data_IF_243382397748
#
_entry.id   IF_243382397748
#
_cell.length_a   1.000
_cell.length_b   1.000
_cell.length_c   1.000
_cell.angle_alpha   90.00
_cell.angle_beta   90.00
_cell.angle_gamma   90.00
#
_symmetry.space_group_name_H-M   'P 1'
#
loop_
_entity.id
_entity.type
_entity.pdbx_description
1 polymer ?
#
# COMPACT_ATOMS: atom_id res chain seq x y z
N UNK A 1 -15.89 -19.73 -27.53
CA UNK A 1 -15.31 -18.42 -27.50
C UNK A 1 -15.91 -17.67 -25.96
N UNK A 2 -14.94 -17.68 -25.28
CA UNK A 2 -15.15 -17.44 -23.79
C UNK A 2 -14.81 -15.64 -24.13
N UNK A 3 -15.70 -14.72 -24.04
CA UNK A 3 -15.65 -12.82 -24.13
C UNK A 3 -14.75 -12.73 -23.21
N UNK A 4 -13.27 -12.63 -23.36
CA UNK A 4 -12.32 -11.94 -22.44
C UNK A 4 -12.20 -10.53 -22.57
N UNK A 5 -13.56 -9.62 -22.54
CA UNK A 5 -13.52 -8.11 -22.17
C UNK A 5 -14.20 -7.54 -20.60
N UNK A 6 -14.32 -8.79 -20.00
CA UNK A 6 -14.52 -8.22 -18.44
C UNK A 6 -13.49 -8.15 -17.83
N UNK A 7 -12.66 -7.03 -18.28
CA UNK A 7 -11.40 -6.62 -16.75
C UNK A 7 -12.64 -5.91 -15.64
N UNK A 8 -13.28 -7.49 -14.56
CA UNK A 8 -13.06 -6.81 -13.46
C UNK A 8 -12.00 -6.60 -12.14
N UNK A 9 -11.40 -5.22 -12.40
CA UNK A 9 -10.67 -5.15 -11.51
C UNK A 9 -11.25 -4.99 -10.13
N UNK A 10 -10.77 -5.51 -8.58
CA UNK A 10 -10.87 -5.22 -7.78
C UNK A 10 -9.80 -4.37 -7.04
N UNK A 11 -10.01 -3.28 -6.14
CA UNK A 11 -9.17 -2.81 -5.47
C UNK A 11 -9.18 -3.21 -4.07
N UNK A 12 -8.40 -3.87 -3.63
CA UNK A 12 -7.54 -4.26 -2.68
C UNK A 12 -7.28 -2.78 -1.93
N UNK A 13 -6.54 -2.51 -0.20
CA UNK A 13 -6.25 -1.62 0.16
C UNK A 13 -4.71 -0.57 -0.52
N UNK A 14 -4.26 -2.11 -0.78
CA UNK A 14 -2.72 -1.47 -0.99
C UNK A 14 -2.88 -1.09 -2.42
N UNK A 15 -3.74 -1.29 -3.84
CA UNK A 15 -3.95 -0.69 -4.71
C UNK A 15 -4.25 0.68 -4.72
N UNK A 16 -5.06 0.65 -3.67
CA UNK A 16 -6.23 2.27 -3.27
C UNK A 16 -4.54 3.24 -2.90
N UNK A 17 -4.01 2.68 -1.85
CA UNK A 17 -3.03 3.62 -1.38
C UNK A 17 -2.14 3.77 -2.45
N UNK A 18 -1.39 3.19 -3.26
CA UNK A 18 -0.80 3.63 -4.92
C UNK A 18 -1.32 4.35 -5.51
N UNK A 19 -2.49 4.33 -5.86
CA UNK A 19 -3.47 5.12 -6.29
C UNK A 19 -3.48 6.62 -5.88
N UNK A 20 -3.43 6.58 -4.42
CA UNK A 20 -3.36 7.43 -3.67
C UNK A 20 -2.13 8.69 -3.59
N UNK A 21 -1.05 7.33 -3.24
CA UNK A 21 0.27 8.22 -3.24
C UNK A 21 0.83 8.56 -4.87
N UNK A 22 0.15 7.74 -6.02
CA UNK A 22 0.39 8.55 -7.24
C UNK A 22 -0.12 9.76 -7.67
N UNK A 23 -1.58 9.70 -7.11
CA UNK A 23 -2.07 11.06 -7.31
C UNK A 23 -1.64 12.34 -6.70
N UNK A 24 -1.31 11.87 -5.24
CA UNK A 24 -0.62 13.15 -4.55
C UNK A 24 0.99 13.35 -5.19
N UNK A 25 1.59 12.78 -5.73
CA UNK A 25 3.40 13.12 -6.30
C UNK A 25 2.91 13.37 -7.54
N UNK A 26 1.68 13.31 -8.55
CA UNK A 26 2.04 14.22 -9.79
C UNK A 26 0.90 15.48 -9.30
N UNK A 27 0.44 16.03 -7.95
CA UNK A 27 -0.39 16.94 -7.59
C UNK A 27 -1.49 17.20 -8.50
N UNK A 28 -2.69 15.39 -8.71
CA UNK A 28 -3.95 15.90 -8.60
C UNK A 28 -4.69 16.15 -7.95
N UNK A 29 -5.81 16.23 -8.79
CA UNK A 29 -6.91 16.75 -7.72
C UNK A 29 -7.77 15.78 -6.48
N UNK A 30 -7.23 14.37 -7.03
CA UNK A 30 -7.41 13.11 -6.13
C UNK A 30 -7.57 12.12 -6.80
N UNK A 31 -7.76 10.80 -6.09
CA UNK A 31 -8.75 9.43 -6.76
C UNK A 31 -10.01 9.58 -6.80
N UNK A 32 -10.69 9.33 -7.71
CA UNK A 32 -12.34 8.85 -7.55
C UNK A 32 -12.66 7.36 -7.60
N UNK A 33 -13.23 6.90 -6.83
CA UNK A 33 -13.40 5.29 -6.46
C UNK A 33 -15.00 5.10 -6.81
N UNK A 34 -15.41 4.43 -8.08
CA UNK A 34 -16.86 4.27 -8.49
C UNK A 34 -17.09 2.91 -8.72
N UNK A 35 -17.69 2.49 -7.41
CA UNK A 35 -18.63 1.09 -7.54
C UNK A 35 -19.47 1.02 -8.51
N UNK A 36 -19.06 -0.26 -9.71
CA UNK A 36 -20.24 -0.58 -10.90
C UNK A 36 -21.50 -0.84 -10.72
N UNK A 37 -21.72 -1.30 -9.24
CA UNK A 37 -22.54 -1.59 -9.32
C UNK A 37 -23.88 -0.06 -9.06
N UNK A 38 -23.00 1.13 -9.43
CA UNK A 38 -24.10 2.13 -8.92
C UNK A 38 -24.18 2.60 -10.37
N UNK A 39 -24.15 1.80 -11.36
CA UNK A 39 -23.96 2.62 -12.74
C UNK A 39 -25.23 2.30 -13.56
N UNK A 40 -25.72 3.04 -14.07
CA UNK A 40 -27.00 2.84 -14.61
C UNK A 40 -26.66 2.29 -16.55
N UNK A 41 -26.62 1.21 -16.08
CA UNK A 41 -26.20 -0.08 -17.16
C UNK A 41 -27.34 0.52 -18.83
N UNK A 42 -28.46 1.35 -18.76
CA UNK A 42 -29.42 1.80 -19.37
C UNK A 42 -29.39 2.46 -20.32
N UNK A 43 -28.19 3.50 -19.70
CA UNK A 43 -27.80 4.55 -20.33
C UNK A 43 -26.21 4.41 -21.64
N UNK A 44 -26.65 5.11 -22.31
CA UNK A 44 -25.70 5.13 -23.33
C UNK A 44 -24.36 5.98 -22.68
N UNK A 45 -24.69 6.29 -21.79
CA UNK A 45 -23.13 7.41 -21.13
C UNK A 45 -22.65 6.78 -19.82
N UNK A 46 -23.16 5.42 -19.70
CA UNK A 46 -22.73 4.46 -18.91
C UNK A 46 -21.15 4.29 -18.56
N UNK A 47 -21.27 4.21 -17.24
CA UNK A 47 -19.25 3.96 -17.66
C UNK A 47 -18.54 3.21 -17.77
N UNK A 48 -19.20 2.32 -17.92
CA UNK A 48 -18.48 0.97 -18.44
C UNK A 48 -18.75 1.40 -20.13
N UNK A 49 -19.83 1.76 -20.73
CA UNK A 49 -19.61 2.69 -21.98
C UNK A 49 -18.36 3.26 -22.40
N UNK A 50 -18.25 4.30 -21.57
CA UNK A 50 -17.35 5.42 -21.83
C UNK A 50 -15.67 4.96 -21.60
N UNK A 51 -15.53 3.78 -20.79
CA UNK A 51 -14.54 3.03 -20.31
C UNK A 51 -13.84 1.91 -21.48
N UNK A 52 -15.00 1.56 -22.17
CA UNK A 52 -14.87 0.48 -23.31
C UNK A 52 -14.47 1.25 -24.70
N UNK A 53 -15.24 2.67 -24.92
CA UNK A 53 -15.06 3.12 -26.62
C UNK A 53 -13.59 3.65 -25.93
N UNK A 54 -13.02 4.66 -24.77
CA UNK A 54 -12.24 5.36 -24.99
C UNK A 54 -10.75 4.87 -24.18
N UNK A 55 -11.23 4.29 -23.44
CA UNK A 55 -10.20 3.28 -22.90
C UNK A 55 -9.28 2.10 -23.07
N UNK A 56 -10.15 0.69 -23.10
CA UNK A 56 -9.88 -0.32 -23.82
C UNK A 56 -9.30 -0.47 -24.79
N UNK A 57 -9.14 0.22 -25.71
CA UNK A 57 -8.80 0.50 -27.42
C UNK A 57 -7.35 0.93 -27.73
N UNK A 58 -7.00 1.63 -26.34
CA UNK A 58 -5.29 1.96 -26.05
C UNK A 58 -4.60 0.68 -26.29
N UNK A 59 -3.68 0.64 -27.32
CA UNK A 59 -2.46 -0.98 -26.96
C UNK A 59 -1.57 -0.24 -25.63
N UNK A 60 -1.96 -1.33 -24.79
CA UNK A 60 -1.38 -1.19 -23.52
C UNK A 60 -0.04 -1.80 -23.70
N UNK A 61 1.07 -1.01 -24.24
CA UNK A 61 2.34 -1.51 -23.77
C UNK A 61 2.74 -1.36 -22.21
N UNK A 62 2.13 -2.82 -21.49
CA UNK A 62 2.45 -3.01 -20.07
C UNK A 62 3.63 -3.47 -19.96
N UNK A 63 4.23 -2.20 -19.82
CA UNK A 63 6.26 -2.67 -19.01
C UNK A 63 5.66 -2.85 -17.44
N UNK A 64 5.91 -3.94 -17.38
CA UNK A 64 5.64 -4.67 -15.69
C UNK A 64 6.65 -3.50 -15.06
N UNK A 65 6.24 -2.25 -14.44
CA UNK A 65 6.91 -1.90 -13.60
C UNK A 65 7.39 -2.50 -12.58
N UNK A 66 8.10 -3.31 -12.38
CA UNK A 66 8.62 -3.44 -10.93
C UNK A 66 9.03 -2.21 -10.16
N UNK A 67 8.54 -1.95 -8.93
CA UNK A 67 9.15 -1.02 -7.89
C UNK A 67 10.73 -0.91 -8.14
N UNK A 68 11.39 0.28 -8.71
CA UNK A 68 12.41 1.19 -8.71
C UNK A 68 12.87 0.91 -8.03
N UNK A 69 12.54 1.07 -6.28
CA UNK A 69 12.73 1.54 -4.96
C UNK A 69 12.11 0.58 -3.96
N UNK A 70 12.90 0.95 -3.21
CA UNK A 70 12.66 0.57 -1.35
C UNK A 70 10.96 1.10 -1.32
N UNK A 71 10.16 0.45 -0.83
CA UNK A 71 8.37 0.41 -0.76
C UNK A 71 8.31 -0.06 1.08
N UNK A 72 7.26 0.56 1.31
CA UNK A 72 7.09 0.44 2.79
C UNK A 72 5.89 0.86 2.67
N UNK A 73 4.67 -0.48 3.21
CA UNK A 73 2.77 0.08 3.35
C UNK A 73 2.75 -1.48 4.25
N UNK A 74 1.21 -0.59 5.00
CA UNK A 74 1.02 -1.33 6.44
C UNK A 74 -0.02 -1.10 6.39
N UNK A 75 -1.01 -2.52 6.54
CA UNK A 75 -2.58 -2.35 6.60
C UNK A 75 -2.58 -3.39 7.61
N UNK A 76 -4.08 -3.48 8.43
CA UNK A 76 -4.49 -1.98 7.96
C UNK A 76 -4.02 -0.89 9.40
N UNK A 77 -4.57 0.53 8.60
CA UNK A 77 -4.27 1.65 9.13
C UNK A 77 -5.50 2.53 9.21
N UNK A 78 -6.38 2.43 10.76
CA UNK A 78 -5.85 2.21 12.00
C UNK A 78 -5.59 0.91 12.13
N UNK A 79 -4.65 0.41 12.51
CA UNK A 79 -4.72 -1.46 13.10
C UNK A 79 -5.18 -1.33 14.50
N UNK A 80 -5.45 -2.85 14.66
CA UNK A 80 -5.51 -3.24 16.51
C UNK A 80 -6.31 -4.94 16.14
N UNK A 81 -5.04 -5.25 17.01
CA UNK A 81 -4.31 -5.00 17.47
C UNK A 81 -2.91 -5.75 16.24
N UNK A 82 -3.52 -6.34 14.92
CA UNK A 82 -2.49 -6.89 14.47
C UNK A 82 -2.19 -5.88 13.11
N UNK A 83 -1.40 -5.63 12.89
CA UNK A 83 -0.66 -5.17 11.74
C UNK A 83 0.03 -5.98 10.53
N UNK A 84 -0.24 -5.63 9.34
CA UNK A 84 0.27 -6.65 8.38
C UNK A 84 1.23 -5.56 7.70
N UNK A 85 2.64 -5.86 8.02
CA UNK A 85 3.97 -4.76 7.39
C UNK A 85 4.76 -5.64 6.38
N UNK A 86 4.79 -4.41 4.95
CA UNK A 86 4.65 -5.06 3.53
C UNK A 86 6.37 -4.08 2.88
N UNK A 87 7.19 -4.73 2.73
CA UNK A 87 8.09 -3.78 2.02
C UNK A 87 9.04 -4.79 1.07
N UNK A 88 9.34 -3.63 0.06
CA UNK A 88 9.79 -4.39 -1.09
C UNK A 88 11.35 -3.80 -0.73
N UNK A 89 12.00 -5.02 -1.99
CA UNK A 89 14.04 -4.46 -1.66
C UNK A 89 14.20 -4.61 -3.26
N UNK A 90 14.92 -3.63 -3.61
CA UNK A 90 15.20 -3.58 -4.73
C UNK A 90 16.46 -4.55 -5.10
N UNK A 91 17.43 -4.57 -3.72
CA UNK A 91 18.39 -5.39 -4.07
C UNK A 91 18.43 -5.98 -2.47
N UNK A 92 19.65 -7.52 -2.30
CA UNK A 92 19.57 -7.83 -1.25
C UNK A 92 20.33 -6.86 -0.15
N UNK A 93 19.96 -6.20 1.08
CA UNK A 93 20.78 -5.61 1.61
C UNK A 93 19.96 -5.55 3.37
N UNK A 94 20.66 -5.17 4.04
CA UNK A 94 20.39 -4.76 6.00
C UNK A 94 19.13 -3.86 5.83
N UNK A 95 18.17 -4.44 6.39
CA UNK A 95 16.98 -3.88 6.77
C UNK A 95 16.86 -4.44 8.63
N UNK A 96 16.60 -2.48 8.78
CA UNK A 96 16.28 -2.25 10.21
C UNK A 96 14.82 -1.66 10.06
N UNK A 97 13.91 -2.39 11.00
CA UNK A 97 13.02 -1.83 10.99
C UNK A 97 12.38 -1.66 12.34
N UNK A 98 12.00 0.01 12.68
CA UNK A 98 11.69 0.35 14.24
C UNK A 98 10.20 0.56 13.84
N UNK A 99 9.67 0.80 15.67
CA UNK A 99 8.66 1.71 16.21
C UNK A 99 9.05 2.10 16.90
N UNK A 100 8.62 3.68 16.49
CA UNK A 100 8.66 4.74 17.79
C UNK A 100 7.33 5.42 17.93
N UNK A 101 7.22 6.53 19.06
CA UNK A 101 5.89 6.80 19.42
C UNK A 101 5.97 8.68 18.90
N UNK A 102 5.13 9.32 19.43
CA UNK A 102 4.92 10.81 18.70
C UNK A 102 6.22 11.29 19.28
N UNK A 103 6.68 11.34 20.38
CA UNK A 103 8.29 11.92 20.76
C UNK A 103 9.36 11.49 20.00
N UNK A 104 9.51 10.69 19.49
CA UNK A 104 10.62 9.64 18.53
C UNK A 104 11.21 8.83 20.14
N UNK A 105 10.98 8.58 20.80
CA UNK A 105 11.06 7.78 21.35
C UNK A 105 10.97 6.02 21.06
N UNK A 106 12.00 4.93 20.83
CA UNK A 106 12.21 4.03 20.38
C UNK A 106 11.57 3.11 21.16
N UNK A 107 10.34 2.22 20.55
CA UNK A 107 9.29 1.34 20.95
C UNK A 107 9.89 -0.06 21.10
N UNK A 108 10.07 -0.33 19.86
CA UNK A 108 10.90 -2.02 19.34
C UNK A 108 11.18 -1.95 17.80
N UNK A 109 12.14 -2.40 17.90
CA UNK A 109 12.58 -3.28 16.98
C UNK A 109 11.90 -4.30 16.47
N UNK A 110 11.58 -4.10 15.06
CA UNK A 110 10.48 -5.19 14.70
C UNK A 110 11.05 -6.44 14.16
N UNK A 111 12.09 -5.57 13.02
CA UNK A 111 13.02 -6.79 12.27
C UNK A 111 14.25 -5.92 12.59
N UNK A 112 15.79 -6.58 12.23
CA UNK A 112 16.88 -6.32 12.04
C UNK A 112 17.82 -7.46 11.67
N UNK A 113 18.42 -7.34 10.33
CA UNK A 113 19.20 -8.31 9.65
C UNK A 113 19.43 -8.01 8.07
N UNK A 114 20.01 -9.62 7.59
CA UNK A 114 19.74 -8.96 6.16
C UNK A 114 18.70 -9.62 5.73
N UNK A 115 17.84 -9.43 4.20
CA UNK A 115 16.98 -9.52 3.31
C UNK A 115 17.21 -9.55 2.22
N UNK A 116 16.60 -10.87 1.21
CA UNK A 116 17.06 -10.89 0.04
C UNK A 116 16.43 -10.35 -0.69
N UNK A 117 16.57 -9.54 -2.15
CA UNK A 117 15.56 -8.89 -2.76
C UNK A 117 14.05 -9.10 -3.01
N UNK A 118 13.45 -8.40 -3.24
CA UNK A 118 11.67 -9.03 -3.34
C UNK A 118 10.68 -8.26 -2.14
N UNK A 119 9.31 -8.74 -1.90
CA UNK A 119 8.31 -8.69 -1.50
C UNK A 119 8.74 -9.02 -0.03
N UNK A 120 8.74 -8.37 1.14
CA UNK A 120 8.35 -9.28 2.41
C UNK A 120 7.20 -8.70 3.42
N UNK A 121 6.63 -9.79 3.76
CA UNK A 121 5.21 -9.61 4.35
C UNK A 121 5.45 -10.01 5.94
N UNK A 122 5.34 -9.01 6.93
CA UNK A 122 5.54 -9.18 8.50
C UNK A 122 3.90 -9.24 8.70
N UNK A 123 3.92 -10.28 9.80
CA UNK A 123 2.50 -10.09 10.96
C UNK A 123 3.17 -9.42 12.14
N UNK A 124 2.70 -8.15 12.48
CA UNK A 124 3.11 -7.43 14.07
C UNK A 124 2.06 -7.32 14.80
N UNK A 125 1.91 -7.59 16.20
CA UNK A 125 1.46 -7.26 16.93
C UNK A 125 1.92 -6.62 18.54
N UNK A 126 1.26 -5.72 19.07
CA UNK A 126 2.09 -5.29 20.27
C UNK A 126 1.94 -6.18 21.60
N UNK A 127 1.13 -6.91 21.38
CA UNK A 127 0.50 -7.99 22.55
C UNK A 127 1.12 -9.32 22.46
N UNK A 128 1.96 -9.42 20.59
CA UNK A 128 3.26 -10.27 21.07
C UNK A 128 4.32 -10.57 21.47
N UNK A 129 4.73 -8.78 22.34
CA UNK A 129 5.91 -8.64 22.03
C UNK A 129 5.85 -7.91 23.89
N UNK A 130 5.01 -8.15 24.32
CA UNK A 130 4.87 -7.86 26.08
C UNK A 130 4.89 -5.81 25.62
N UNK A 131 4.38 -5.46 24.93
CA UNK A 131 4.28 -3.70 25.18
C UNK A 131 2.66 -3.44 24.90
N UNK A 132 2.42 -2.72 25.43
CA UNK A 132 1.29 -1.87 25.93
C UNK A 132 1.11 -0.69 25.36
N UNK A 133 0.61 -0.62 23.86
CA UNK A 133 0.32 1.04 23.29
C UNK A 133 -0.58 1.37 23.84
N UNK A 134 -1.07 2.56 23.90
CA UNK A 134 -2.08 3.76 24.00
C UNK A 134 -2.36 3.68 22.60
N UNK A 135 -3.61 4.52 22.28
CA UNK A 135 -4.16 5.31 21.26
C UNK A 135 -3.80 6.37 21.04
N UNK A 136 -3.34 6.23 19.53
CA UNK A 136 -2.84 7.16 18.83
C UNK A 136 -1.70 6.78 17.83
N UNK A 137 -0.99 7.83 17.44
CA UNK A 137 -0.17 7.73 16.38
C UNK A 137 1.61 7.30 16.71
N UNK A 138 2.03 6.33 15.83
CA UNK A 138 3.14 5.89 16.26
C UNK A 138 4.42 6.13 14.38
N UNK A 139 5.30 5.64 14.39
CA UNK A 139 5.97 5.63 13.51
C UNK A 139 6.83 4.26 13.34
N UNK A 140 6.59 4.22 11.85
CA UNK A 140 7.81 3.56 11.53
C UNK A 140 8.69 3.45 10.99
N UNK A 141 10.23 3.57 10.92
CA UNK A 141 11.17 3.78 10.45
C UNK A 141 11.54 2.23 9.61
N UNK A 142 11.95 2.69 8.54
CA UNK A 142 12.47 1.29 7.71
C UNK A 142 13.52 2.14 7.02
N UNK A 143 15.31 1.46 7.88
CA UNK A 143 16.46 1.96 7.38
C UNK A 143 16.61 0.39 6.67
N UNK A 144 17.26 0.93 5.48
CA UNK A 144 18.56 0.37 4.88
C UNK A 144 19.91 1.11 4.60
N UNK A 145 20.58 0.50 3.99
CA UNK A 145 21.71 1.54 3.78
C UNK A 145 21.80 2.37 2.36
N UNK A 146 20.66 1.70 1.59
CA UNK A 146 20.45 3.03 0.65
C UNK A 146 19.16 3.66 0.59
N UNK A 147 18.35 3.83 2.02
CA UNK A 147 17.09 4.37 2.44
C UNK A 147 16.86 4.26 3.25
N UNK A 148 16.05 5.34 3.88
CA UNK A 148 15.41 5.55 5.23
C UNK A 148 13.76 5.79 4.43
N UNK A 149 12.82 5.37 5.31
CA UNK A 149 11.59 5.31 5.05
C UNK A 149 10.71 5.62 6.39
N UNK A 150 10.34 6.98 6.57
CA UNK A 150 9.34 6.75 7.58
C UNK A 150 7.56 6.65 7.05
N UNK A 151 6.60 5.74 7.91
CA UNK A 151 5.70 5.18 7.63
C UNK A 151 4.74 6.18 8.91
N UNK A 152 3.35 6.65 8.79
CA UNK A 152 2.64 7.45 10.13
C UNK A 152 1.34 6.22 10.09
N UNK A 153 1.60 5.62 11.26
CA UNK A 153 0.59 4.62 11.84
C UNK A 153 -0.52 4.74 12.67
N UNK A 154 -1.54 4.25 12.59
CA UNK A 154 -2.58 5.17 13.90
C UNK A 154 -2.91 3.92 14.61
N UNK A 155 -2.70 3.70 15.95
CA UNK A 155 -3.03 2.55 16.94
C UNK A 155 -4.59 3.09 17.34
N UNK A 156 -5.34 1.86 17.22
CA UNK A 156 -7.10 2.58 18.17
C UNK A 156 -7.54 1.02 18.91
N UNK A 157 -7.37 1.08 19.84
CA UNK A 157 -7.87 -0.36 20.97
C UNK A 157 -9.36 -0.42 20.77
#
# INVERSE_FOLDING_TARGET
KEDQSKIITFDDPISIQHKCEFAQSRNLGGVMVWALGYDDMNSEESLTESINSHWLNSEKNIKNTLPSGIELYTYPNPFNPLMKINFYLPIRENVDLKLFDMRGRLIESIVSGEYSEGNHLLSWSPSSTGFRLSNGIYFLELNTPSQRINKKVLYLK
#
